data_IF_840001890407
#
_entry.id   IF_840001890407
#
_cell.length_a   1.000
_cell.length_b   1.000
_cell.length_c   1.000
_cell.angle_alpha   90.00
_cell.angle_beta   90.00
_cell.angle_gamma   90.00
#
_symmetry.space_group_name_H-M   'P 1'
#
loop_
_entity.id
_entity.type
_entity.pdbx_description
1 polymer ?
#
# COMPACT_ATOMS: atom_id res chain seq x y z
N UNK A 1 8.00 12.91 6.98
CA UNK A 1 7.90 12.30 6.20
C UNK A 1 9.22 12.47 5.37
N UNK A 2 10.07 10.94 5.33
CA UNK A 2 11.17 10.77 4.62
C UNK A 2 11.04 10.54 2.94
N UNK A 3 10.13 10.11 3.19
CA UNK A 3 10.15 9.83 1.24
C UNK A 3 8.99 8.83 1.19
N UNK A 4 8.74 8.10 -0.24
CA UNK A 4 7.14 7.98 -0.77
C UNK A 4 7.73 7.39 -1.89
N UNK A 5 7.77 6.01 -1.63
CA UNK A 5 7.49 5.03 -2.78
C UNK A 5 6.37 4.35 -3.42
N UNK A 6 6.72 5.20 -4.72
CA UNK A 6 5.20 4.49 -5.75
C UNK A 6 5.59 3.70 -6.29
N UNK A 7 4.59 2.67 -6.61
CA UNK A 7 4.15 1.28 -7.42
C UNK A 7 3.03 1.74 -8.23
N UNK A 8 3.38 1.18 -9.27
CA UNK A 8 2.72 1.27 -10.71
C UNK A 8 1.79 -0.27 -10.26
N UNK A 9 0.90 -0.49 -10.35
CA UNK A 9 -0.05 -1.31 -10.55
C UNK A 9 -1.13 -1.69 -11.58
N UNK A 10 -1.40 -2.32 -12.75
CA UNK A 10 -1.76 -2.32 -13.62
C UNK A 10 -3.02 -3.87 -13.08
N UNK A 11 -4.61 -2.95 -13.13
CA UNK A 11 -5.17 -4.21 -12.94
C UNK A 11 -5.11 -5.14 -13.61
N UNK A 12 -5.42 -6.77 -14.21
CA UNK A 12 -5.66 -7.68 -14.45
C UNK A 12 -6.89 -7.75 -14.45
N UNK A 13 -7.87 -7.26 -13.30
CA UNK A 13 -9.17 -8.25 -13.28
C UNK A 13 -10.10 -7.19 -13.27
N UNK A 14 -11.32 -7.04 -13.26
CA UNK A 14 -12.50 -6.30 -12.89
C UNK A 14 -12.68 -6.38 -11.28
N UNK A 15 -13.33 -5.33 -10.68
CA UNK A 15 -13.86 -5.65 -9.32
C UNK A 15 -14.04 -3.85 -8.42
N UNK A 16 -14.50 -3.91 -7.79
CA UNK A 16 -14.38 -2.46 -6.91
C UNK A 16 -13.35 -2.16 -5.31
N UNK A 17 -12.99 -1.32 -5.50
CA UNK A 17 -12.49 -0.94 -3.90
C UNK A 17 -13.64 -0.54 -2.91
N UNK A 18 -13.63 -1.18 -1.83
CA UNK A 18 -14.50 -0.99 -0.29
C UNK A 18 -13.94 0.68 -0.47
N UNK A 19 -15.24 1.28 0.31
CA UNK A 19 -14.95 2.76 0.98
C UNK A 19 -13.72 3.33 1.32
N UNK A 20 -13.67 2.32 2.34
CA UNK A 20 -12.29 2.52 3.17
C UNK A 20 -11.30 0.97 2.70
N UNK A 21 -10.23 0.91 1.78
CA UNK A 21 -9.34 0.02 1.72
C UNK A 21 -8.42 0.00 2.26
N UNK A 22 -8.15 0.79 3.12
CA UNK A 22 -6.55 0.85 3.89
C UNK A 22 -6.36 -0.57 4.74
N UNK A 23 -7.32 -0.72 5.36
CA UNK A 23 -7.34 -2.73 5.70
C UNK A 23 -6.40 -3.67 5.24
N UNK A 24 -7.38 -3.45 4.01
CA UNK A 24 -6.83 -4.20 2.92
C UNK A 24 -5.23 -4.04 2.45
N UNK A 25 -4.93 -2.49 2.04
CA UNK A 25 -3.80 -2.57 1.61
C UNK A 25 -2.76 -2.25 2.80
N UNK A 26 -2.71 -2.51 3.61
CA UNK A 26 -1.92 -3.01 4.98
C UNK A 26 -1.28 -3.97 5.01
N UNK A 27 -2.67 -5.35 5.16
CA UNK A 27 -2.49 -6.25 4.94
C UNK A 27 -1.44 -7.21 3.85
N UNK A 28 -1.92 -6.46 2.55
CA UNK A 28 -1.37 -6.69 1.41
C UNK A 28 -0.37 -6.43 1.41
N UNK A 29 0.40 -5.09 2.16
CA UNK A 29 1.82 -4.19 2.23
C UNK A 29 2.96 -5.60 2.97
N UNK A 30 2.28 -5.86 4.08
CA UNK A 30 3.03 -7.05 5.17
C UNK A 30 2.74 -8.33 4.35
N UNK A 31 1.83 -8.44 3.17
CA UNK A 31 2.07 -9.66 2.66
C UNK A 31 2.96 -9.90 1.82
N UNK A 32 3.53 -9.08 1.18
CA UNK A 32 4.53 -8.99 0.20
C UNK A 32 6.30 -8.77 1.17
N UNK A 33 5.75 -7.39 2.06
CA UNK A 33 6.85 -7.40 2.58
C UNK A 33 7.40 -9.10 3.63
N UNK A 34 6.26 -9.76 4.24
CA UNK A 34 6.85 -10.91 5.10
C UNK A 34 7.19 -12.20 3.73
N UNK A 35 7.28 -12.04 2.46
CA UNK A 35 7.76 -12.56 1.49
C UNK A 35 9.16 -12.40 1.09
N UNK A 36 9.88 -10.82 2.06
CA UNK A 36 11.29 -10.85 1.56
C UNK A 36 11.68 -10.95 2.62
N UNK A 37 11.19 -10.50 3.77
CA UNK A 37 11.56 -10.84 5.03
C UNK A 37 10.64 -10.87 5.98
N UNK A 38 10.75 -11.88 7.20
CA UNK A 38 9.50 -12.54 7.59
C UNK A 38 9.20 -11.88 9.30
N UNK A 39 10.56 -11.91 9.63
CA UNK A 39 10.88 -11.41 10.53
C UNK A 39 10.99 -9.77 11.04
N UNK A 40 11.51 -9.31 9.85
CA UNK A 40 11.63 -7.51 10.08
C UNK A 40 9.94 -7.40 9.64
N UNK A 41 8.91 -7.98 8.85
CA UNK A 41 7.70 -7.31 8.84
C UNK A 41 6.68 -7.86 9.92
N UNK A 42 7.21 -8.95 10.71
CA UNK A 42 6.54 -9.21 11.83
C UNK A 42 6.59 -8.15 12.89
N UNK A 43 8.20 -7.64 13.06
CA UNK A 43 8.71 -6.60 13.93
C UNK A 43 7.66 -4.99 13.72
N UNK A 44 7.70 -4.91 12.48
CA UNK A 44 6.97 -3.46 11.91
C UNK A 44 5.34 -3.62 12.43
N UNK A 45 4.93 -4.94 11.90
CA UNK A 45 3.56 -4.85 12.31
C UNK A 45 3.30 -5.13 13.66
N UNK A 46 4.01 -5.79 14.41
CA UNK A 46 3.99 -5.59 16.08
C UNK A 46 4.21 -4.68 16.98
N UNK A 47 5.27 -3.85 16.34
CA UNK A 47 4.89 -2.43 16.62
C UNK A 47 4.17 -1.81 17.52
N UNK A 48 4.15 -1.52 18.98
CA UNK A 48 3.20 -0.84 19.34
C UNK A 48 2.85 0.46 18.92
N UNK A 49 1.25 1.43 18.73
CA UNK A 49 1.23 2.78 17.99
C UNK A 49 1.38 2.94 16.82
N UNK A 50 1.48 4.13 16.42
CA UNK A 50 1.19 4.62 14.86
C UNK A 50 2.70 3.98 14.26
N UNK A 51 1.78 3.00 13.35
CA UNK A 51 2.68 2.30 12.18
C UNK A 51 3.72 3.68 11.39
N UNK A 52 4.87 3.60 11.59
CA UNK A 52 6.17 4.72 10.94
C UNK A 52 6.21 4.82 9.30
N UNK A 53 4.93 4.29 8.64
CA UNK A 53 4.46 4.33 7.30
C UNK A 53 2.71 4.82 6.75
N UNK A 54 2.71 4.58 5.67
CA UNK A 54 1.24 4.99 5.36
C UNK A 54 0.98 4.35 4.06
N UNK A 55 -0.10 3.84 3.83
CA UNK A 55 -0.27 3.36 2.92
C UNK A 55 -1.73 3.92 1.40
N UNK A 56 -1.29 4.10 0.89
CA UNK A 56 -2.35 5.28 -0.02
C UNK A 56 -2.48 4.34 -1.67
N UNK A 57 -3.70 4.29 -2.27
CA UNK A 57 -4.06 3.74 -3.48
C UNK A 57 -4.78 4.82 -4.55
N UNK A 58 -3.92 5.55 -5.40
CA UNK A 58 -4.75 6.19 -6.68
C UNK A 58 -5.01 5.56 -7.55
N UNK A 59 -6.14 6.27 -8.77
CA UNK A 59 -5.92 5.62 -9.75
C UNK A 59 -5.34 6.64 -10.44
N UNK A 60 -4.73 6.50 -11.78
CA UNK A 60 -3.69 7.53 -12.45
C UNK A 60 -4.46 8.41 -13.11
N UNK A 61 -5.85 7.85 -13.51
CA UNK A 61 -7.06 9.00 -13.63
C UNK A 61 -7.53 9.32 -13.12
N UNK A 62 -8.24 10.46 -12.54
CA UNK A 62 -9.25 10.98 -11.43
C UNK A 62 -11.14 9.68 -11.76
N UNK A 63 -11.00 9.74 -11.06
CA UNK A 63 -12.29 8.51 -10.74
C UNK A 63 -13.79 9.40 -9.80
N UNK A 64 -14.51 9.16 -10.00
CA UNK A 64 -15.99 9.31 -8.93
C UNK A 64 -16.20 8.24 -8.51
N UNK A 65 -15.74 7.11 -9.18
CA UNK A 65 -16.55 5.39 -8.51
C UNK A 65 -15.22 4.81 -8.23
N UNK A 66 -15.44 3.45 -7.46
CA UNK A 66 -14.34 2.75 -6.95
C UNK A 66 -13.80 1.95 -7.53
N UNK A 67 -14.65 2.27 -9.00
CA UNK A 67 -14.45 1.12 -9.98
C UNK A 67 -13.36 0.41 -10.27
N UNK A 68 -12.74 -1.00 -10.19
CA UNK A 68 -11.38 -1.22 -11.13
C UNK A 68 -11.99 -1.75 -12.05
N UNK A 69 -11.50 -1.40 -13.18
CA UNK A 69 -11.38 -2.09 -14.69
C UNK A 69 -10.26 -2.89 -15.34
N UNK A 70 -10.75 -3.80 -16.03
CA UNK A 70 -9.16 -4.53 -16.74
C UNK A 70 -8.30 -3.25 -17.56
N UNK A 71 -6.98 -3.32 -17.07
CA UNK A 71 -6.18 -1.99 -18.17
C UNK A 71 -5.98 -1.20 -17.00
N UNK A 72 -6.46 -0.39 -15.90
CA UNK A 72 -6.60 0.63 -15.15
C UNK A 72 -5.06 0.38 -14.45
N UNK A 73 -5.14 1.44 -14.70
CA UNK A 73 -3.68 2.04 -13.75
C UNK A 73 -3.83 2.59 -12.09
N UNK A 74 -3.24 1.84 -11.14
CA UNK A 74 -3.46 2.17 -10.23
C UNK A 74 -2.26 2.61 -9.37
N UNK A 75 -1.84 3.67 -8.69
CA UNK A 75 -0.09 3.94 -7.75
C UNK A 75 -0.60 3.87 -6.27
N UNK A 76 0.21 2.35 -5.94
CA UNK A 76 0.17 1.93 -4.65
C UNK A 76 1.38 3.26 -4.06
N UNK A 77 1.11 4.11 -2.86
CA UNK A 77 2.14 5.18 -2.63
C UNK A 77 2.10 4.31 -1.22
N UNK A 78 3.64 3.67 -0.91
CA UNK A 78 3.64 4.15 0.36
C UNK A 78 5.09 5.33 0.93
N UNK A 79 4.31 6.13 1.86
CA UNK A 79 5.13 7.29 2.48
C UNK A 79 5.64 6.54 4.16
N UNK A 80 6.65 6.55 4.21
CA UNK A 80 7.78 6.36 5.36
C UNK A 80 8.31 7.83 5.84
N UNK A 81 8.63 7.78 7.45
CA UNK A 81 8.92 8.81 8.18
C UNK A 81 9.68 8.43 9.28
N UNK A 82 10.16 7.40 8.98
CA UNK A 82 10.87 6.44 10.25
C UNK A 82 12.68 6.13 9.15
N UNK A 83 13.04 6.58 9.53
CA UNK A 83 14.66 6.02 8.66
C UNK A 83 15.03 5.22 8.72
N UNK A 84 15.13 4.21 9.34
CA UNK A 84 15.30 2.47 9.23
C UNK A 84 14.76 1.94 8.39
N UNK A 85 12.81 2.82 7.84
CA UNK A 85 12.47 2.00 7.10
C UNK A 85 12.88 2.80 5.52
N UNK A 86 13.85 3.22 5.39
CA UNK A 86 14.55 4.80 4.32
C UNK A 86 15.88 4.24 3.59
N UNK A 87 16.58 3.55 4.63
CA UNK A 87 18.29 3.40 4.74
C UNK A 87 18.24 2.44 3.69
#
# INVERSE_FOLDING_TARGET
MLGTVSIALEAQNRGSLPAFPGRYLHAALFSILSHIDADEATWWHDMEGIKPLRVQLSFKESRQDNSIRRGDILYLHVSVWHSELWG
#
